data_IF_017539984662
#
_entry.id   IF_017539984662
#
_cell.length_a   1.000
_cell.length_b   1.000
_cell.length_c   1.000
_cell.angle_alpha   90.00
_cell.angle_beta   90.00
_cell.angle_gamma   90.00
#
_symmetry.space_group_name_H-M   'P 1'
#
loop_
_entity.id
_entity.type
_entity.pdbx_description
1 polymer ?
#
# COMPACT_ATOMS: atom_id res chain seq x y z
N UNK A 1 4.87 -11.56 -17.92
CA UNK A 1 6.10 -10.73 -19.09
C UNK A 1 6.85 -11.68 -18.32
N UNK A 2 8.03 -11.65 -18.95
CA UNK A 2 9.26 -12.46 -18.47
C UNK A 2 10.40 -10.99 -18.78
N UNK A 3 10.79 -10.75 -17.94
CA UNK A 3 11.85 -9.28 -17.99
C UNK A 3 12.78 -9.67 -16.99
N UNK A 4 14.23 -9.47 -17.53
CA UNK A 4 15.12 -9.59 -16.84
C UNK A 4 15.78 -8.84 -16.38
N UNK A 5 15.80 -7.96 -14.70
CA UNK A 5 16.32 -6.76 -14.34
C UNK A 5 17.22 -7.53 -13.46
N UNK A 6 18.38 -5.98 -13.13
CA UNK A 6 19.41 -6.67 -12.20
C UNK A 6 18.39 -5.88 -11.13
N UNK A 7 18.31 -6.90 -9.76
CA UNK A 7 18.01 -6.53 -8.22
C UNK A 7 19.09 -6.51 -7.29
N UNK A 8 18.96 -5.59 -6.61
CA UNK A 8 19.74 -5.73 -4.84
C UNK A 8 19.29 -7.24 -4.25
N UNK A 9 20.67 -7.93 -4.15
CA UNK A 9 20.21 -9.43 -3.53
C UNK A 9 19.94 -9.14 -1.91
N UNK A 10 20.28 -8.14 -1.78
CA UNK A 10 19.77 -7.93 0.11
C UNK A 10 18.90 -7.42 0.25
N UNK A 11 18.01 -6.70 -0.68
CA UNK A 11 16.77 -6.19 -0.79
C UNK A 11 16.12 -7.12 -0.82
N UNK A 12 15.96 -8.23 -2.00
CA UNK A 12 14.86 -9.34 -2.15
C UNK A 12 14.97 -10.39 -0.80
N UNK A 13 16.03 -10.66 -0.33
CA UNK A 13 16.69 -11.24 0.52
C UNK A 13 15.63 -10.73 2.00
N UNK A 14 15.97 -9.89 2.40
CA UNK A 14 15.08 -8.95 3.21
C UNK A 14 13.48 -8.92 3.30
N UNK A 15 13.36 -8.53 1.89
CA UNK A 15 11.49 -9.03 1.68
C UNK A 15 11.32 -10.01 1.92
N UNK A 16 12.08 -11.38 1.27
CA UNK A 16 11.44 -13.17 1.64
C UNK A 16 11.32 -13.25 2.82
N UNK A 17 12.52 -12.53 4.05
CA UNK A 17 12.33 -12.89 5.40
C UNK A 17 11.55 -12.07 6.01
N UNK A 18 11.39 -11.07 5.71
CA UNK A 18 10.34 -10.35 6.50
C UNK A 18 8.39 -10.70 5.90
N UNK A 19 8.63 -10.92 4.52
CA UNK A 19 7.30 -11.47 4.17
C UNK A 19 7.21 -12.75 3.61
N UNK A 20 5.31 -13.28 3.40
CA UNK A 20 5.32 -14.28 3.09
C UNK A 20 5.52 -15.21 1.83
N UNK A 21 6.20 -14.78 1.28
CA UNK A 21 6.91 -14.83 -0.51
C UNK A 21 8.01 -15.73 0.00
N UNK A 22 7.36 -16.84 -0.95
CA UNK A 22 8.25 -18.27 -0.86
C UNK A 22 9.18 -17.95 -2.36
N UNK A 23 9.32 -16.88 -3.18
CA UNK A 23 9.91 -16.72 -4.36
C UNK A 23 10.56 -15.38 -4.77
N UNK A 24 11.24 -15.39 -5.13
CA UNK A 24 11.68 -14.15 -5.68
C UNK A 24 11.15 -13.61 -6.02
N UNK A 25 10.15 -13.93 -7.61
CA UNK A 25 8.92 -13.64 -8.40
C UNK A 25 7.78 -13.13 -7.36
N UNK A 26 7.30 -13.57 -6.80
CA UNK A 26 6.32 -13.31 -5.70
C UNK A 26 6.34 -11.97 -4.63
N UNK A 27 7.50 -12.58 -3.98
CA UNK A 27 7.83 -10.97 -3.42
C UNK A 27 7.84 -9.75 -4.19
N UNK A 28 8.60 -9.83 -5.52
CA UNK A 28 8.64 -8.63 -6.59
C UNK A 28 7.17 -8.52 -6.54
N UNK A 29 6.30 -9.22 -7.37
CA UNK A 29 4.98 -9.15 -7.48
C UNK A 29 3.69 -8.59 -6.98
N UNK A 30 4.29 -8.62 -5.15
CA UNK A 30 3.46 -8.16 -4.30
C UNK A 30 4.50 -7.10 -3.54
N UNK A 31 5.55 -7.18 -3.64
CA UNK A 31 5.84 -5.17 -3.45
C UNK A 31 5.68 -4.13 -4.78
N UNK A 32 5.39 -4.84 -6.10
CA UNK A 32 4.67 -3.77 -7.07
C UNK A 32 3.43 -3.65 -6.74
N UNK A 33 2.43 -4.50 -6.56
CA UNK A 33 1.37 -4.18 -6.00
C UNK A 33 1.19 -3.37 -4.94
N UNK A 34 1.59 -3.46 -3.41
CA UNK A 34 1.82 -2.67 -2.83
C UNK A 34 2.25 -1.41 -3.11
N UNK A 35 3.31 -0.74 -3.77
CA UNK A 35 3.63 -0.07 -4.14
C UNK A 35 2.63 0.94 -4.92
N UNK A 36 1.67 0.10 -6.35
CA UNK A 36 0.97 0.87 -6.66
C UNK A 36 -0.48 1.20 -6.15
N UNK A 37 -1.05 0.64 -5.18
CA UNK A 37 -1.58 0.53 -4.30
C UNK A 37 -1.08 1.99 -3.22
N UNK A 38 0.17 2.00 -3.09
CA UNK A 38 0.37 3.63 -2.10
C UNK A 38 0.28 4.49 -3.38
N UNK A 39 0.82 4.89 -4.46
CA UNK A 39 0.73 5.49 -5.08
C UNK A 39 -0.54 5.99 -5.74
N UNK A 40 -1.48 5.06 -5.45
CA UNK A 40 -3.06 5.06 -5.32
C UNK A 40 -3.64 6.31 -4.35
N UNK A 41 -3.13 5.91 -3.25
CA UNK A 41 -3.34 6.08 -2.03
C UNK A 41 -2.45 7.61 -1.79
N UNK A 42 -1.64 7.55 -2.19
CA UNK A 42 -1.06 9.76 -2.68
C UNK A 42 -1.95 10.35 -3.29
N UNK A 43 -2.56 9.62 -4.42
CA UNK A 43 -3.34 10.21 -5.34
C UNK A 43 -4.24 10.79 -4.16
N UNK A 44 -5.25 10.19 -3.65
CA UNK A 44 -6.39 10.44 -3.13
C UNK A 44 -6.08 11.73 -2.23
N UNK A 45 -4.76 11.84 -1.55
CA UNK A 45 -4.28 12.97 -0.91
C UNK A 45 -4.48 14.08 -1.56
N UNK A 46 -4.32 13.89 -3.03
CA UNK A 46 -4.73 15.39 -3.95
C UNK A 46 -6.12 16.16 -3.61
N UNK A 47 -7.38 15.16 -3.06
CA UNK A 47 -8.67 15.47 -3.36
C UNK A 47 -9.15 16.35 -1.60
N UNK A 48 -7.79 16.46 -1.10
CA UNK A 48 -7.32 17.41 0.34
C UNK A 48 -8.11 18.50 -0.42
N UNK A 49 -8.99 18.98 0.92
CA UNK A 49 -9.87 20.59 0.81
C UNK A 49 -11.14 20.37 -0.86
N UNK A 50 -10.39 19.81 -1.53
CA UNK A 50 -11.57 19.81 -2.89
C UNK A 50 -12.58 19.10 -2.54
N UNK A 51 -13.20 18.19 -1.48
CA UNK A 51 -14.06 17.21 -1.91
C UNK A 51 -15.05 18.06 -0.50
N UNK A 52 -16.25 17.80 -0.39
CA UNK A 52 -16.90 18.57 0.69
C UNK A 52 -17.12 17.21 1.46
N UNK A 53 -16.77 16.87 2.77
CA UNK A 53 -17.07 15.72 3.65
C UNK A 53 -18.52 16.42 4.18
N UNK A 54 -19.45 15.45 4.59
CA UNK A 54 -20.75 15.11 5.44
C UNK A 54 -20.99 13.94 5.96
N UNK A 55 -21.33 14.74 7.42
CA UNK A 55 -21.36 14.01 8.45
C UNK A 55 -21.20 15.11 10.12
N UNK A 56 -21.55 13.98 11.14
CA UNK A 56 -20.90 15.23 12.14
C UNK A 56 -20.25 14.39 12.71
N UNK A 57 -18.88 15.06 13.34
CA UNK A 57 -17.67 14.71 13.75
C UNK A 57 -18.12 14.53 15.26
N UNK A 58 -18.75 15.25 15.95
CA UNK A 58 -19.07 15.16 17.21
C UNK A 58 -20.08 13.70 17.42
N UNK A 59 -20.79 13.46 16.92
CA UNK A 59 -21.76 12.17 17.02
C UNK A 59 -20.88 10.69 16.92
N UNK A 60 -20.36 11.16 15.39
CA UNK A 60 -19.03 10.35 15.42
C UNK A 60 -17.62 9.84 16.29
N UNK A 61 -17.63 10.65 17.05
CA UNK A 61 -16.54 10.29 18.38
C UNK A 61 -17.78 9.60 19.91
N UNK A 62 -18.93 9.48 19.58
CA UNK A 62 -19.46 8.66 20.62
C UNK A 62 -19.44 7.72 20.56
N UNK A 63 -19.73 6.81 21.90
CA UNK A 63 -19.59 5.38 22.10
C UNK A 63 -21.34 4.52 21.19
N UNK A 64 -22.30 5.36 20.89
CA UNK A 64 -23.00 4.81 19.78
C UNK A 64 -22.75 3.64 19.08
N UNK A 65 -21.82 4.02 18.51
CA UNK A 65 -21.07 3.31 17.43
C UNK A 65 -20.04 2.25 17.92
N UNK A 66 -19.60 1.98 18.63
CA UNK A 66 -19.00 1.08 19.47
C UNK A 66 -19.89 -0.19 20.09
#
# INVERSE_FOLDING_TARGET
MRTNIEIDQQAITAIIQMSEAKTQKQAIEDALKRYTRHMAQLALLELKGKVKWEGDLDDMRTSKYL
#
